data_IF_096921368145
#
_entry.id   IF_096921368145
#
_cell.length_a   1.000
_cell.length_b   1.000
_cell.length_c   1.000
_cell.angle_alpha   90.00
_cell.angle_beta   90.00
_cell.angle_gamma   90.00
#
_symmetry.space_group_name_H-M   'P 1'
#
loop_
_entity.id
_entity.type
_entity.pdbx_description
1 polymer ?
#
# COMPACT_ATOMS: atom_id res chain seq x y z
N UNK A 1 -4.05 -25.99 -18.99
CA UNK A 1 -5.45 -24.77 -18.77
C UNK A 1 -5.01 -23.29 -18.24
N UNK A 2 -5.16 -22.06 -18.80
CA UNK A 2 -4.80 -20.95 -18.42
C UNK A 2 -5.79 -20.74 -17.42
N UNK A 3 -6.18 -20.35 -16.46
CA UNK A 3 -7.00 -19.96 -15.46
C UNK A 3 -8.08 -18.73 -16.52
N UNK A 4 -7.56 -18.17 -17.16
CA UNK A 4 -8.52 -16.86 -17.89
C UNK A 4 -9.46 -18.29 -18.56
N UNK A 5 -9.14 -19.39 -19.60
CA UNK A 5 -9.74 -20.23 -19.98
C UNK A 5 -10.65 -21.01 -18.68
N UNK A 6 -10.25 -21.53 -17.92
CA UNK A 6 -11.40 -21.51 -16.43
C UNK A 6 -12.31 -20.54 -16.01
N UNK A 7 -11.74 -19.44 -16.08
CA UNK A 7 -13.01 -18.05 -15.51
C UNK A 7 -13.84 -18.26 -16.95
N UNK A 8 -13.54 -18.12 -17.86
CA UNK A 8 -14.37 -17.96 -19.41
C UNK A 8 -15.59 -19.25 -19.16
N UNK A 9 -15.57 -20.37 -18.04
CA UNK A 9 -16.50 -21.46 -18.06
C UNK A 9 -17.53 -20.95 -17.01
N UNK A 10 -17.47 -19.87 -16.22
CA UNK A 10 -18.30 -19.43 -15.48
C UNK A 10 -19.53 -18.01 -15.58
N UNK A 11 -20.63 -17.98 -15.11
CA UNK A 11 -21.39 -16.87 -15.53
C UNK A 11 -21.12 -15.88 -14.40
N UNK A 12 -21.51 -14.68 -15.16
CA UNK A 12 -21.14 -13.32 -14.32
C UNK A 12 -21.90 -13.77 -12.73
N UNK A 13 -22.83 -13.99 -12.20
CA UNK A 13 -23.09 -14.32 -10.90
C UNK A 13 -21.99 -15.29 -10.04
N UNK A 14 -21.64 -16.44 -10.56
CA UNK A 14 -20.70 -17.50 -10.25
C UNK A 14 -19.12 -16.88 -10.44
N UNK A 15 -19.15 -16.15 -10.88
CA UNK A 15 -17.80 -15.26 -10.64
C UNK A 15 -17.56 -14.42 -9.51
N UNK A 16 -18.66 -13.48 -9.28
CA UNK A 16 -18.87 -12.47 -8.65
C UNK A 16 -18.71 -13.75 -6.95
N UNK A 17 -19.17 -14.36 -7.12
CA UNK A 17 -19.67 -15.72 -6.27
C UNK A 17 -18.16 -16.17 -5.59
N UNK A 18 -17.20 -16.22 -6.03
CA UNK A 18 -16.24 -16.77 -6.05
C UNK A 18 -15.00 -15.77 -5.74
N UNK A 19 -15.09 -14.32 -6.38
CA UNK A 19 -14.28 -13.54 -5.83
C UNK A 19 -14.78 -12.79 -4.48
N UNK A 20 -16.17 -12.94 -4.01
CA UNK A 20 -16.74 -12.82 -2.32
C UNK A 20 -16.07 -14.27 -1.59
N UNK A 21 -15.86 -15.17 -1.68
CA UNK A 21 -15.47 -16.31 -1.13
C UNK A 21 -14.19 -15.77 -1.23
N UNK A 22 -12.88 -15.77 -2.16
CA UNK A 22 -11.98 -15.38 -2.02
C UNK A 22 -11.49 -14.22 -1.55
N UNK A 23 -12.64 -12.90 -1.00
CA UNK A 23 -12.42 -11.87 -0.38
C UNK A 23 -12.65 -12.49 1.58
N UNK A 24 -13.21 -13.58 1.58
CA UNK A 24 -13.83 -13.97 2.83
C UNK A 24 -12.46 -14.71 3.23
N UNK A 25 -12.03 -15.70 2.03
CA UNK A 25 -10.66 -16.68 2.42
C UNK A 25 -9.36 -15.65 2.69
N UNK A 26 -8.84 -15.25 1.80
CA UNK A 26 -7.72 -14.62 1.81
C UNK A 26 -7.76 -12.95 2.68
N UNK A 27 -6.89 -12.81 3.46
CA UNK A 27 -7.32 -11.32 4.31
C UNK A 27 -6.53 -10.69 3.48
N UNK A 28 -5.62 -10.68 2.53
CA UNK A 28 -5.01 -9.75 1.22
C UNK A 28 -5.75 -9.76 -0.02
N UNK A 29 -6.74 -10.28 -0.16
CA UNK A 29 -7.91 -9.81 -1.35
C UNK A 29 -8.69 -8.84 -0.59
N UNK A 30 -9.24 -9.11 0.89
CA UNK A 30 -9.67 -8.31 1.53
C UNK A 30 -9.53 -6.90 1.33
N UNK A 31 -8.28 -6.76 2.11
CA UNK A 31 -7.84 -5.76 1.73
C UNK A 31 -7.14 -4.63 0.54
N UNK A 32 -6.90 -5.27 -0.46
CA UNK A 32 -7.50 -4.90 -1.62
C UNK A 32 -8.21 -4.69 -1.94
N UNK A 33 -9.59 -5.22 -2.16
CA UNK A 33 -11.08 -4.49 -2.28
C UNK A 33 -11.10 -3.50 -1.38
N UNK A 34 -10.83 -3.66 -0.21
CA UNK A 34 -11.15 -2.51 1.35
C UNK A 34 -10.82 -1.31 0.53
N UNK A 35 -9.57 -1.52 0.03
CA UNK A 35 -8.99 -0.26 -0.25
C UNK A 35 -9.58 0.13 -1.74
N UNK A 36 -9.72 -0.59 -2.53
CA UNK A 36 -10.23 0.05 -4.24
C UNK A 36 -11.62 0.24 -4.16
N UNK A 37 -12.33 0.17 -2.73
CA UNK A 37 -13.78 0.41 -2.90
C UNK A 37 -13.97 1.63 -1.96
N UNK A 38 -12.91 1.68 -1.31
CA UNK A 38 -13.01 2.93 -0.20
C UNK A 38 -11.83 3.63 -0.03
N UNK A 39 -12.22 5.02 -0.81
CA UNK A 39 -11.22 5.61 -1.05
C UNK A 39 -10.40 6.67 -0.04
N UNK A 40 -10.50 6.21 1.35
CA UNK A 40 -9.68 6.42 2.33
C UNK A 40 -8.51 6.39 2.34
N UNK A 41 -7.73 5.98 0.99
CA UNK A 41 -6.14 6.28 0.64
C UNK A 41 -5.61 6.97 1.38
N UNK A 42 -6.26 8.27 2.08
CA UNK A 42 -5.63 8.88 2.51
C UNK A 42 -5.88 8.57 4.06
N UNK A 43 -5.74 7.73 4.62
CA UNK A 43 -5.53 6.90 6.01
C UNK A 43 -4.25 6.30 6.00
N UNK A 44 -4.11 5.22 4.73
CA UNK A 44 -2.92 4.70 4.82
C UNK A 44 -2.07 5.84 4.20
N UNK A 45 -2.20 6.28 3.20
CA UNK A 45 -1.17 7.66 2.61
C UNK A 45 -0.55 8.55 4.25
N UNK A 46 -1.52 8.82 5.16
CA UNK A 46 -0.90 10.15 6.10
C UNK A 46 -0.35 8.98 7.08
N UNK A 47 -0.84 7.59 7.13
CA UNK A 47 0.07 6.74 8.29
C UNK A 47 1.32 6.53 7.63
N UNK A 48 1.58 6.28 6.44
CA UNK A 48 2.94 5.79 5.24
C UNK A 48 3.68 7.55 5.84
N UNK A 49 3.49 8.54 5.29
CA UNK A 49 3.80 10.28 5.32
C UNK A 49 4.16 10.13 7.10
N UNK A 50 3.47 9.75 8.29
CA UNK A 50 3.76 9.82 9.35
C UNK A 50 4.78 8.68 9.96
N UNK A 51 4.94 7.69 9.18
CA UNK A 51 6.31 7.10 9.00
C UNK A 51 7.32 7.93 8.90
N UNK A 52 7.15 8.46 7.17
CA UNK A 52 8.72 8.97 7.06
C UNK A 52 9.07 9.95 7.36
N UNK A 53 8.02 10.95 8.05
CA UNK A 53 8.24 11.85 8.97
C UNK A 53 9.31 11.88 9.76
N UNK A 54 8.92 10.42 10.67
CA UNK A 54 9.62 10.35 12.25
C UNK A 54 10.92 9.78 12.28
N UNK A 55 11.24 8.97 10.87
CA UNK A 55 12.25 8.58 10.48
C UNK A 55 13.39 9.35 10.15
N UNK A 56 12.59 10.91 9.38
CA UNK A 56 13.73 11.68 8.85
C UNK A 56 13.62 12.81 9.59
N UNK A 57 12.58 13.57 10.51
CA UNK A 57 12.68 14.31 11.97
C UNK A 57 13.44 14.14 12.92
N UNK A 58 14.56 14.47 13.00
CA UNK A 58 15.40 14.33 14.26
C UNK A 58 15.09 14.75 15.45
N UNK A 59 14.64 13.86 16.45
CA UNK A 59 14.83 13.87 17.93
C UNK A 59 14.83 13.20 18.59
N UNK A 60 13.77 11.96 18.01
CA UNK A 60 14.12 11.08 19.27
C UNK A 60 14.29 9.80 18.76
N UNK A 61 16.13 9.69 19.13
CA UNK A 61 16.44 8.41 19.14
C UNK A 61 17.87 7.61 17.79
N UNK A 62 18.74 7.07 19.40
CA UNK A 62 20.04 6.65 18.84
C UNK A 62 20.55 5.96 17.16
N UNK A 63 19.70 5.92 16.44
CA UNK A 63 19.81 5.23 15.06
C UNK A 63 20.40 6.29 13.97
N UNK A 64 21.34 5.75 13.33
CA UNK A 64 22.05 6.78 11.87
C UNK A 64 21.33 6.99 11.21
N UNK A 65 21.60 7.81 10.28
CA UNK A 65 20.94 8.10 8.91
C UNK A 65 20.73 7.31 7.92
N UNK A 66 21.52 5.96 7.79
CA UNK A 66 21.04 5.29 7.35
C UNK A 66 19.99 3.78 7.72
N UNK A 67 19.78 4.09 8.82
CA UNK A 67 18.84 2.80 9.24
C UNK A 67 17.35 3.55 9.12
N UNK A 68 17.30 4.81 9.36
CA UNK A 68 16.19 5.91 8.80
C UNK A 68 15.96 5.77 7.61
N UNK A 69 17.30 6.00 6.47
CA UNK A 69 16.58 5.51 4.93
C UNK A 69 15.92 4.48 4.92
N UNK A 70 16.43 3.26 5.40
CA UNK A 70 16.09 1.93 5.25
C UNK A 70 14.55 2.24 5.92
N UNK A 71 14.33 2.14 6.88
CA UNK A 71 12.46 2.45 7.63
C UNK A 71 11.95 3.16 6.64
N UNK A 72 12.25 4.37 6.07
CA UNK A 72 10.93 4.88 4.99
C UNK A 72 10.93 4.25 3.76
N UNK A 73 12.02 3.37 3.41
CA UNK A 73 12.33 2.81 1.84
C UNK A 73 11.06 1.44 1.83
N UNK A 74 10.77 0.54 3.42
CA UNK A 74 10.70 -0.65 3.97
C UNK A 74 8.66 0.57 4.34
N UNK A 75 8.57 1.06 4.59
CA UNK A 75 7.13 1.89 4.66
C UNK A 75 6.63 2.28 3.28
N UNK A 76 7.43 2.30 2.24
CA UNK A 76 6.92 2.96 1.15
C UNK A 76 6.21 1.25 0.23
N UNK A 77 8.00 0.64 0.51
CA UNK A 77 7.33 -0.90 0.11
C UNK A 77 6.40 -1.24 0.16
N UNK A 78 5.86 -1.06 1.47
CA UNK A 78 4.24 -1.56 2.30
C UNK A 78 3.09 -1.12 1.66
N UNK A 79 3.39 0.19 1.45
CA UNK A 79 2.22 1.13 0.66
C UNK A 79 2.26 0.49 -0.51
N UNK A 80 3.12 0.45 -1.36
CA UNK A 80 3.39 -0.41 -2.80
C UNK A 80 2.79 -1.49 -2.94
N UNK A 81 2.56 -2.26 -1.36
CA UNK A 81 2.10 -3.67 -1.51
C UNK A 81 0.44 -3.19 -1.52
N UNK A 82 -0.12 -2.49 -0.58
CA UNK A 82 -1.51 -1.78 -0.51
C UNK A 82 -2.38 -1.84 -2.69
N UNK A 83 -1.42 -1.43 -2.96
CA UNK A 83 -1.73 -1.21 -4.64
C UNK A 83 -2.56 0.04 -4.64
N UNK A 84 -1.94 1.09 -3.79
CA UNK A 84 -2.29 2.48 -3.91
C UNK A 84 -2.46 3.08 -5.32
N UNK A 85 -3.34 4.32 -5.44
CA UNK A 85 -3.21 4.79 -6.95
C UNK A 85 -2.12 5.65 -7.12
N UNK A 86 -1.80 5.48 -8.56
CA UNK A 86 -0.86 6.37 -8.60
C UNK A 86 -0.22 7.45 -8.65
N UNK A 87 -1.36 8.02 -8.19
CA UNK A 87 -1.42 9.07 -7.56
C UNK A 87 -0.85 9.58 -5.78
N UNK A 88 -1.20 8.75 -5.32
CA UNK A 88 -1.08 8.35 -3.99
C UNK A 88 0.59 7.58 -3.68
N UNK A 89 0.88 6.75 -4.42
CA UNK A 89 2.06 6.81 -4.12
C UNK A 89 2.98 7.41 -5.01
N UNK A 90 2.87 8.18 -5.67
CA UNK A 90 3.60 9.68 -6.22
C UNK A 90 3.50 10.71 -5.08
N UNK A 91 2.16 10.76 -4.43
CA UNK A 91 2.55 11.91 -3.16
C UNK A 91 3.34 11.55 -2.26
N UNK A 92 3.80 10.22 -1.39
CA UNK A 92 4.26 9.44 -0.52
C UNK A 92 5.73 9.69 -0.73
N UNK A 93 5.99 9.51 -2.21
CA UNK A 93 7.01 9.04 -2.70
C UNK A 93 7.88 10.58 -3.00
N UNK A 94 6.96 11.84 -3.27
CA UNK A 94 7.25 13.22 -3.23
C UNK A 94 7.58 13.43 -1.48
N UNK A 95 6.94 13.41 -1.09
CA UNK A 95 7.05 13.60 0.66
C UNK A 95 8.34 13.06 1.24
N UNK A 96 8.73 11.39 0.81
CA UNK A 96 9.91 11.00 0.92
C UNK A 96 11.26 12.17 0.33
N UNK A 97 10.49 12.60 -1.03
CA UNK A 97 12.31 13.06 -1.37
C UNK A 97 11.98 14.57 -0.52
N UNK A 98 11.11 15.20 -0.32
CA UNK A 98 10.91 16.22 0.56
C UNK A 98 11.72 16.49 2.01
N UNK A 99 11.59 15.44 2.77
CA UNK A 99 12.37 15.19 3.86
C UNK A 99 13.77 14.82 3.67
N UNK A 100 14.14 14.23 2.44
CA UNK A 100 15.52 13.69 2.28
C UNK A 100 16.26 15.28 1.88
N UNK A 101 15.77 15.88 1.44
CA UNK A 101 16.53 17.39 0.99
C UNK A 101 16.63 18.67 2.31
N UNK A 102 15.67 18.26 3.41
CA UNK A 102 16.05 19.38 4.43
C UNK A 102 17.01 18.73 5.25
N UNK A 103 17.90 17.43 4.60
CA UNK A 103 18.88 17.15 5.82
C UNK A 103 20.22 17.19 5.13
#
# INVERSE_FOLDING_TARGET
MSLKKYLQQFSKEQLIGQIIELNVKYKEVKAYYEFSLNPNSNKAKEETKKIIGKCISTDIGAAGPDLKLREARKAITNFKKLSPSESDLADVMLFYAECGIEY
#
